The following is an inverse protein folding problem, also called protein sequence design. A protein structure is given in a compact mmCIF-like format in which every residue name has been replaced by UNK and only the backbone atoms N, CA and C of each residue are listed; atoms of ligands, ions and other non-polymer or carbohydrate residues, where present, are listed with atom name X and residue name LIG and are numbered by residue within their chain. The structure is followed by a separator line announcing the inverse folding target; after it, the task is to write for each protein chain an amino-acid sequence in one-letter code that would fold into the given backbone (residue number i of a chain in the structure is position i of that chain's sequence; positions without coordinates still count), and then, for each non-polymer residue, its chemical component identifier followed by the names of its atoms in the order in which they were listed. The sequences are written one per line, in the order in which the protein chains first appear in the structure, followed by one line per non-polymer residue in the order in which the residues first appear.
data_IF_257616744662
#
_entry.id   IF_257616744662
#
_cell.length_a   1.000
_cell.length_b   1.000
_cell.length_c   1.000
_cell.angle_alpha   90.00
_cell.angle_beta   90.00
_cell.angle_gamma   90.00
#
_symmetry.space_group_name_H-M   'P 1'
#
loop_
_entity.id
_entity.type
_entity.pdbx_description
1 polymer ?
#
# COMPACT_ATOMS: atom_id res chain seq x y z
N UNK A 1 21.02 7.94 -14.33
CA UNK A 1 19.61 8.44 -13.79
C UNK A 1 18.58 8.95 -14.60
N UNK A 2 17.49 7.50 -14.79
CA UNK A 2 16.33 7.79 -15.71
C UNK A 2 15.40 8.30 -14.32
N UNK A 3 14.67 9.17 -14.90
CA UNK A 3 13.55 9.83 -14.00
C UNK A 3 12.79 10.85 -15.25
N UNK A 4 11.22 10.74 -14.54
CA UNK A 4 10.22 11.28 -15.58
C UNK A 4 9.45 12.17 -14.33
N UNK A 5 9.02 13.12 -13.79
CA UNK A 5 7.66 13.50 -13.42
C UNK A 5 7.76 12.60 -11.71
N UNK A 6 9.52 12.28 -11.50
CA UNK A 6 9.48 11.65 -10.20
C UNK A 6 9.08 12.38 -8.70
N UNK A 7 9.08 13.86 -9.01
CA UNK A 7 8.62 14.72 -8.04
C UNK A 7 6.99 14.78 -8.13
N UNK A 8 6.35 14.47 -8.96
CA UNK A 8 4.70 14.64 -9.11
C UNK A 8 3.75 13.79 -8.34
N UNK A 9 3.12 14.02 -7.56
CA UNK A 9 2.91 12.88 -6.59
C UNK A 9 1.32 12.11 -7.33
N UNK A 10 1.54 10.79 -7.53
CA UNK A 10 0.48 10.37 -8.43
C UNK A 10 -0.04 9.36 -7.48
N UNK A 11 -1.22 8.75 -7.78
CA UNK A 11 -2.00 7.81 -7.29
C UNK A 11 -1.85 6.33 -7.09
N UNK A 12 -1.49 6.08 -5.95
CA UNK A 12 -0.30 4.69 -5.40
C UNK A 12 -1.04 3.07 -5.63
N UNK A 13 -2.38 3.14 -5.58
CA UNK A 13 -2.85 1.95 -5.12
C UNK A 13 -2.11 1.30 -3.88
N UNK A 14 -2.23 0.11 -3.67
CA UNK A 14 -1.78 -1.06 -2.79
C UNK A 14 -0.02 -0.18 -2.32
N UNK A 15 0.70 0.46 -3.20
CA UNK A 15 1.71 0.64 -2.29
C UNK A 15 1.97 1.32 -1.27
N UNK A 16 0.83 1.91 -0.92
CA UNK A 16 0.29 2.66 0.54
C UNK A 16 0.36 2.31 1.58
N UNK A 17 0.77 0.74 1.56
CA UNK A 17 1.21 -0.47 3.07
C UNK A 17 2.63 -0.13 3.28
N UNK A 18 3.18 0.35 2.57
CA UNK A 18 4.28 0.17 3.21
C UNK A 18 4.84 1.21 3.95
N UNK A 19 3.88 2.14 3.83
CA UNK A 19 3.36 3.09 5.28
C UNK A 19 3.01 2.25 6.48
N UNK A 20 2.52 1.33 6.29
CA UNK A 20 1.68 0.53 7.08
C UNK A 20 2.69 -0.77 7.74
N UNK A 21 3.14 -1.11 6.90
CA UNK A 21 5.06 -1.80 7.53
C UNK A 21 5.54 -1.15 8.51
N UNK A 22 5.83 0.03 7.78
CA UNK A 22 6.68 1.23 8.47
C UNK A 22 6.03 1.35 10.22
N UNK A 23 4.84 1.70 10.11
CA UNK A 23 4.29 1.85 11.30
C UNK A 23 4.62 0.73 12.67
N UNK A 24 3.83 -0.44 11.60
CA UNK A 24 4.16 -2.01 12.14
C UNK A 24 5.46 -2.17 12.61
N UNK A 25 6.71 -1.89 12.03
CA UNK A 25 7.77 -2.23 12.66
C UNK A 25 8.64 -1.10 13.63
N UNK A 26 7.96 0.20 13.52
CA UNK A 26 8.18 0.91 14.41
C UNK A 26 7.51 0.62 15.92
N UNK A 27 6.14 0.16 15.74
CA UNK A 27 5.81 -0.37 17.22
C UNK A 27 6.50 -1.91 17.77
N UNK A 28 6.69 -2.65 16.68
CA UNK A 28 7.22 -3.97 16.89
C UNK A 28 9.13 -3.38 18.05
N UNK A 29 9.90 -2.29 17.50
CA UNK A 29 10.69 -1.67 17.32
C UNK A 29 10.44 -1.35 19.12
N UNK A 30 9.90 -0.38 18.95
CA UNK A 30 9.25 0.34 20.15
C UNK A 30 8.89 -0.44 21.79
N UNK A 31 8.30 -2.01 21.14
CA UNK A 31 7.93 -2.63 21.91
C UNK A 31 6.33 -2.54 22.04
N UNK A 32 5.51 -1.96 21.75
CA UNK A 32 4.04 -1.55 21.82
C UNK A 32 3.21 -2.82 21.26
N UNK A 33 3.97 -3.56 19.92
CA UNK A 33 3.06 -4.59 19.25
C UNK A 33 4.47 -5.52 19.20
N UNK A 34 4.08 -7.04 18.73
CA UNK A 34 4.85 -8.11 18.86
C UNK A 34 4.55 -8.51 17.03
N UNK A 35 5.68 -9.40 16.78
CA UNK A 35 5.19 -10.15 15.70
C UNK A 35 4.39 -11.43 15.77
N UNK A 36 4.95 -11.82 16.79
CA UNK A 36 3.87 -13.06 17.36
C UNK A 36 2.08 -12.65 17.69
N UNK A 37 2.02 -11.23 18.04
CA UNK A 37 1.15 -10.85 18.39
C UNK A 37 -0.30 -11.37 17.78
N UNK A 38 -1.21 -11.86 18.45
CA UNK A 38 -2.14 -12.89 17.57
C UNK A 38 -3.36 -11.31 17.23
N UNK A 39 -3.79 -11.53 16.25
CA UNK A 39 -4.76 -10.90 15.58
C UNK A 39 -6.06 -11.31 15.03
N UNK A 40 -7.11 -11.02 15.32
CA UNK A 40 -8.42 -11.99 14.78
C UNK A 40 -9.36 -10.92 13.81
N UNK A 41 -9.67 -11.90 12.49
CA UNK A 41 -10.60 -11.45 11.90
C UNK A 41 -12.24 -11.33 12.27
N UNK A 42 -12.34 -10.15 11.92
CA UNK A 42 -13.83 -9.24 12.12
C UNK A 42 -14.66 -9.09 11.15
N UNK A 43 -15.72 -9.06 11.47
CA UNK A 43 -16.51 -7.85 10.75
C UNK A 43 -15.96 -6.35 10.85
N UNK A 44 -15.59 -5.94 11.50
CA UNK A 44 -14.91 -4.62 11.83
C UNK A 44 -13.85 -4.48 10.91
N UNK A 45 -12.58 -5.36 10.69
CA UNK A 45 -11.56 -5.53 10.36
C UNK A 45 -11.38 -6.27 8.71
N UNK A 46 -12.38 -6.51 7.74
CA UNK A 46 -12.87 -7.37 6.84
C UNK A 46 -13.35 -6.36 5.82
N UNK A 47 -12.29 -6.22 4.82
CA UNK A 47 -12.32 -5.51 3.20
C UNK A 47 -12.61 -6.58 2.23
N UNK A 48 -12.40 -5.64 1.13
CA UNK A 48 -12.36 -6.30 -0.10
C UNK A 48 -11.26 -6.38 -0.79
N UNK A 49 -11.09 -7.78 -1.68
CA UNK A 49 -10.05 -7.94 -2.66
C UNK A 49 -9.38 -7.09 -3.21
N UNK A 50 -7.81 -7.09 -3.34
CA UNK A 50 -7.07 -8.26 -3.22
C UNK A 50 -7.01 -8.89 -1.86
N UNK A 51 -6.87 -10.23 -1.60
CA UNK A 51 -6.45 -11.06 -0.59
C UNK A 51 -7.20 -12.33 -0.72
N UNK A 52 -7.15 -12.99 0.82
CA UNK A 52 -7.75 -14.26 0.62
C UNK A 52 -8.45 -13.99 2.60
N UNK A 53 -7.85 -13.10 3.00
CA UNK A 53 -8.76 -13.00 4.61
C UNK A 53 -9.79 -13.03 4.49
N UNK A 54 -10.66 -11.80 3.60
CA UNK A 54 -11.66 -11.47 3.48
C UNK A 54 -13.01 -12.61 3.64
N UNK A 55 -12.36 -14.04 2.90
CA UNK A 55 -12.72 -15.13 3.03
C UNK A 55 -13.17 -15.96 4.32
N UNK A 56 -11.87 -15.95 4.64
CA UNK A 56 -11.57 -16.02 6.10
C UNK A 56 -13.17 -16.26 7.41
N UNK A 57 -13.30 -17.27 7.98
CA UNK A 57 -14.29 -17.24 8.94
C UNK A 57 -14.42 -16.36 9.83
N UNK A 58 -15.20 -15.55 10.81
CA UNK A 58 -15.30 -15.00 11.71
C UNK A 58 -14.19 -15.40 13.05
N UNK A 59 -13.46 -14.99 13.63
CA UNK A 59 -12.76 -15.20 14.94
C UNK A 59 -11.45 -16.06 14.22
N UNK A 60 -11.30 -16.32 12.92
CA UNK A 60 -9.67 -16.54 12.43
C UNK A 60 -9.11 -15.63 13.29
N UNK A 61 -7.91 -16.53 13.89
CA UNK A 61 -6.69 -15.95 14.36
C UNK A 61 -5.19 -15.65 13.43
N UNK A 62 -4.33 -14.79 13.50
CA UNK A 62 -3.35 -14.61 12.27
C UNK A 62 -2.26 -13.91 13.13
N UNK A 63 -0.90 -13.88 13.49
CA UNK A 63 -0.03 -13.30 14.12
C UNK A 63 0.27 -11.97 13.06
N UNK A 64 0.81 -10.66 13.79
CA UNK A 64 1.34 -10.07 13.38
C UNK A 64 1.83 -10.34 12.06
N UNK A 65 2.98 -10.61 11.86
CA UNK A 65 3.91 -11.29 10.54
C UNK A 65 2.90 -12.08 9.52
N UNK A 66 2.17 -12.89 10.08
CA UNK A 66 1.26 -13.62 8.90
C UNK A 66 0.55 -12.51 8.23
N UNK A 67 -0.13 -11.36 9.33
CA UNK A 67 -0.75 -10.59 8.54
C UNK A 67 -0.20 -9.43 7.39
N UNK A 68 1.35 -9.26 7.94
CA UNK A 68 2.40 -8.01 7.28
C UNK A 68 2.75 -8.56 6.57
N UNK A 69 2.70 -10.58 6.12
CA UNK A 69 3.24 -10.90 5.09
C UNK A 69 2.21 -11.23 4.23
N UNK A 70 1.08 -11.09 4.09
CA UNK A 70 -0.24 -10.96 3.31
C UNK A 70 -0.34 -9.99 2.86
N UNK A 71 -0.41 -8.69 3.85
CA UNK A 71 -0.55 -7.46 3.37
C UNK A 71 0.63 -7.22 2.14
N UNK A 72 1.69 -7.59 2.11
CA UNK A 72 2.95 -7.16 1.29
C UNK A 72 2.57 -8.20 0.04
N UNK A 73 2.84 -9.33 0.11
CA UNK A 73 2.90 -10.47 -0.91
C UNK A 73 1.65 -10.66 -1.74
N UNK A 74 0.70 -10.86 -0.62
CA UNK A 74 -0.56 -11.07 -2.11
C UNK A 74 -1.21 -9.41 -1.86
N UNK A 75 -0.92 -8.36 -1.28
CA UNK A 75 -1.83 -7.35 -1.16
C UNK A 75 -3.03 -7.61 -0.45
N UNK A 76 -3.27 -8.16 0.22
CA UNK A 76 -4.46 -8.62 1.22
C UNK A 76 -4.94 -7.53 1.92
N UNK A 77 -6.06 -6.89 1.73
CA UNK A 77 -6.76 -5.72 2.27
C UNK A 77 -7.53 -5.67 3.50
N UNK A 78 -8.27 -7.38 4.33
CA UNK A 78 -8.27 -7.23 5.42
C UNK A 78 -6.68 -7.48 5.98
N UNK A 79 -6.15 -8.18 6.05
CA UNK A 79 -4.83 -7.96 6.68
C UNK A 79 -4.31 -6.77 6.92
N UNK A 80 -4.15 -6.15 5.88
CA UNK A 80 -3.86 -4.71 5.76
C UNK A 80 -4.66 -3.42 6.88
N UNK A 81 -6.35 -3.60 6.88
CA UNK A 81 -6.90 -2.97 8.20
C UNK A 81 -6.73 -3.63 9.25
N UNK A 82 -6.45 -4.82 9.45
CA UNK A 82 -6.39 -5.54 10.62
C UNK A 82 -4.72 -4.75 11.26
N UNK A 83 -3.96 -4.77 10.33
CA UNK A 83 -2.74 -3.84 10.67
C UNK A 83 -3.20 -2.25 11.04
N UNK A 84 -3.71 -1.95 10.41
CA UNK A 84 -4.62 -0.50 10.77
C UNK A 84 -4.81 -0.45 12.27
N UNK A 85 -5.71 -1.38 12.71
CA UNK A 85 -6.49 -1.52 13.52
C UNK A 85 -5.38 -2.01 14.72
N UNK A 86 -4.29 -2.37 14.30
CA UNK A 86 -3.57 -3.00 15.73
C UNK A 86 -2.62 -1.62 16.13
N UNK A 87 -2.01 -0.96 14.66
CA UNK A 87 -1.52 0.36 15.46
C UNK A 87 -1.76 1.38 15.50
N UNK A 88 -3.32 1.63 15.19
CA UNK A 88 -4.45 2.67 14.97
C UNK A 88 -3.37 3.92 13.63
N UNK A 89 -4.59 4.39 13.03
CA UNK A 89 -4.49 5.32 12.27
C UNK A 89 -3.20 6.58 12.18
N UNK A 90 -3.18 7.18 13.73
CA UNK A 90 -2.21 7.93 13.89
C UNK A 90 -0.97 8.08 13.26
N UNK A 91 -0.59 6.22 14.29
CA UNK A 91 0.97 5.70 14.10
C UNK A 91 1.25 5.60 12.57
N UNK A 92 0.12 4.90 11.61
CA UNK A 92 0.49 5.12 10.14
C UNK A 92 0.42 6.40 9.70
N UNK A 93 -0.11 7.67 9.78
CA UNK A 93 -0.13 9.09 9.47
C UNK A 93 1.51 9.49 10.08
N UNK A 94 2.00 8.99 11.43
CA UNK A 94 3.38 9.28 11.70
C UNK A 94 4.36 8.68 10.99
N UNK A 95 3.91 7.91 10.61
CA UNK A 95 5.17 6.75 9.78
C UNK A 95 5.28 7.48 8.21
N UNK A 96 4.24 8.19 7.93
CA UNK A 96 4.50 8.90 6.63
C UNK A 96 5.12 10.02 6.68
N UNK A 97 5.41 10.40 7.59
CA UNK A 97 5.97 11.62 8.81
C UNK A 97 7.13 10.91 7.99
N UNK A 98 7.74 10.87 9.20
CA UNK A 98 8.77 9.70 9.37
C UNK A 98 9.98 9.26 8.13
N UNK A 99 8.94 8.43 7.28
CA UNK A 99 9.58 8.00 6.15
C UNK A 99 9.47 9.25 5.07
N UNK A 100 9.92 10.63 5.29
CA UNK A 100 9.88 12.09 4.92
C UNK A 100 9.20 12.16 3.79
N UNK A 101 7.78 11.75 3.39
CA UNK A 101 6.86 12.02 2.45
C UNK A 101 6.75 13.58 2.04
N UNK A 102 7.44 14.13 1.08
CA UNK A 102 6.98 15.32 0.79
C UNK A 102 5.89 16.33 1.20
N UNK A 103 4.67 15.79 1.11
CA UNK A 103 3.63 16.28 1.90
C UNK A 103 2.64 15.85 2.47
N UNK A 104 2.64 15.54 3.39
CA UNK A 104 2.18 14.44 3.88
C UNK A 104 0.65 14.68 4.54
N UNK A 105 0.16 16.03 3.77
CA UNK A 105 -1.42 16.02 3.95
C UNK A 105 -2.16 15.61 2.83
N UNK A 106 -1.16 15.33 2.10
CA UNK A 106 -1.78 14.01 0.59
C UNK A 106 -2.46 12.56 1.34
N UNK A 107 -1.76 11.99 2.17
CA UNK A 107 -2.24 11.18 2.92
C UNK A 107 -2.80 11.46 4.75
N UNK A 108 -3.64 12.20 4.50
CA UNK A 108 -4.33 12.71 6.03
C UNK A 108 -5.84 13.35 5.77
N UNK A 109 -6.66 12.54 5.97
CA UNK A 109 -6.74 11.65 6.64
C UNK A 109 -6.12 10.24 6.02
N UNK A 110 -5.66 9.24 7.22
CA UNK A 110 -5.39 7.87 6.00
C UNK A 110 -6.42 6.92 6.33
N UNK A 111 -7.00 7.01 4.96
CA UNK A 111 -8.07 6.38 4.90
C UNK A 111 -7.92 4.93 4.56
N UNK A 112 -8.26 3.40 5.30
CA UNK A 112 -8.56 2.61 4.78
C UNK A 112 -8.72 1.56 3.87
N UNK A 113 -8.48 0.50 3.57
CA UNK A 113 -9.01 0.24 2.39
C UNK A 113 -10.67 -0.09 2.41
N UNK A 114 -10.91 -0.36 3.66
CA UNK A 114 -12.79 -1.06 3.93
C UNK A 114 -13.30 0.87 3.23
N UNK A 115 -12.64 1.87 4.10
CA UNK A 115 -13.14 2.79 4.24
C UNK A 115 -13.04 3.44 2.81
N UNK A 116 -11.81 3.46 2.19
CA UNK A 116 -11.92 4.26 0.55
C UNK A 116 -13.00 3.29 -0.36
N UNK A 117 -13.18 1.90 -0.13
CA UNK A 117 -14.21 0.89 -1.15
C UNK A 117 -15.89 1.74 -0.36
N UNK A 118 -16.04 2.09 1.24
CA UNK A 118 -17.32 2.29 1.51
C UNK A 118 -17.36 3.82 0.95
N UNK A 119 -16.04 5.18 1.06
CA UNK A 119 -16.62 6.74 0.07
C UNK A 119 -16.57 6.00 -1.53
N UNK A 120 -15.87 5.51 -1.71
CA UNK A 120 -15.92 5.50 -3.37
C UNK A 120 -17.08 4.91 -4.13
N UNK A 121 -17.18 3.44 -3.40
CA UNK A 121 -18.38 3.04 -3.91
C UNK A 121 -19.74 2.40 -3.16
N UNK A 122 -19.55 2.71 -2.13
CA UNK A 122 -20.89 2.58 -1.05
C UNK A 122 -21.86 3.83 -1.24
N UNK A 123 -21.89 4.33 0.32
CA UNK A 123 -22.94 5.51 -0.34
C UNK A 123 -22.91 6.74 -0.72
N UNK A 124 -23.43 7.11 -1.94
CA UNK A 124 -22.86 9.11 -2.35
C UNK A 124 -22.65 10.00 -1.72
N UNK A 125 -23.32 10.11 -0.16
CA UNK A 125 -23.36 11.27 0.40
C UNK A 125 -21.40 11.00 1.24
N UNK A 126 -21.59 9.83 1.51
CA UNK A 126 -19.93 9.61 1.91
C UNK A 126 -19.07 10.35 0.79
N UNK A 127 -18.96 10.04 -0.69
CA UNK A 127 -17.84 10.60 -1.55
C UNK A 127 -17.53 12.15 -1.66
N UNK A 128 -19.62 12.39 -0.98
CA UNK A 128 -19.78 14.34 -1.08
C UNK A 128 -18.92 14.40 -0.29
N UNK A 129 -18.97 14.05 1.29
CA UNK A 129 -18.69 14.22 2.29
C UNK A 129 -16.76 14.43 1.98
N UNK A 130 -16.03 13.29 1.69
CA UNK A 130 -14.93 13.83 1.13
C UNK A 130 -14.17 14.48 0.52
N UNK A 131 -14.96 14.89 -0.48
CA UNK A 131 -14.71 15.88 -1.58
C UNK A 131 -14.53 16.95 -1.17
N UNK A 132 -15.57 17.30 -0.23
CA UNK A 132 -15.64 18.80 -0.36
C UNK A 132 -15.85 18.62 1.69
N UNK A 133 -15.79 18.02 2.61
CA UNK A 133 -15.98 18.75 3.71
C UNK A 133 -14.46 19.01 4.44
N UNK A 134 -14.67 19.49 5.51
CA UNK A 134 -13.14 20.17 6.31
C UNK A 134 -12.27 18.60 6.35
N UNK A 135 -11.31 18.71 6.95
CA UNK A 135 -10.43 17.12 7.51
C UNK A 135 -11.18 16.83 8.76
N UNK A 136 -11.72 17.62 9.34
CA UNK A 136 -12.58 17.17 10.72
C UNK A 136 -13.62 16.28 10.44
N UNK A 137 -14.34 16.59 9.32
CA UNK A 137 -15.60 16.01 8.42
C UNK A 137 -15.34 14.65 8.28
N UNK A 138 -13.94 14.38 7.63
CA UNK A 138 -13.27 13.43 7.18
C UNK A 138 -12.92 12.55 8.35
N UNK A 139 -12.64 12.93 9.48
CA UNK A 139 -11.63 11.88 10.09
C UNK A 139 -13.35 11.61 10.77
N UNK A 140 -14.51 12.24 11.31
CA UNK A 140 -15.68 12.01 11.74
C UNK A 140 -16.37 10.85 10.73
N UNK A 141 -16.46 11.42 9.41
CA UNK A 141 -16.87 9.68 8.46
C UNK A 141 -15.97 8.75 8.62
N UNK A 142 -14.64 9.03 8.72
CA UNK A 142 -14.18 7.53 9.41
C UNK A 142 -14.06 6.67 10.73
N UNK A 143 -14.25 7.48 11.61
CA UNK A 143 -15.24 7.22 13.10
C UNK A 143 -16.04 6.67 12.55
N UNK A 144 -17.24 6.68 11.67
CA UNK A 144 -18.38 6.56 11.21
C UNK A 144 -18.24 5.33 11.00
N UNK A 145 -17.97 4.90 9.70
CA UNK A 145 -17.09 3.91 9.21
C UNK A 145 -16.87 2.66 9.91
N UNK A 146 -15.44 3.02 11.00
CA UNK A 146 -14.93 1.88 11.53
C UNK A 146 -15.61 1.33 12.38
N UNK A 147 -17.25 1.85 12.69
CA UNK A 147 -18.25 0.82 13.18
C UNK A 147 -19.36 0.56 12.51
N UNK A 148 -19.13 0.61 11.21
CA UNK A 148 -20.13 0.06 10.15
C UNK A 148 -19.27 -1.18 9.18
N UNK A 149 -19.88 -2.93 9.70
CA UNK A 149 -19.15 -3.73 9.05
C UNK A 149 -19.60 -3.56 7.64
N UNK A 150 -18.74 -3.87 6.50
CA UNK A 150 -18.74 -4.23 5.37
C UNK A 150 -19.41 -5.85 5.32
N UNK A 151 -19.95 -5.78 4.25
CA UNK A 151 -19.60 -7.56 3.47
C UNK A 151 -18.94 -6.79 2.22
N UNK A 152 -18.12 -7.96 1.89
CA UNK A 152 -17.45 -7.40 0.56
C UNK A 152 -17.82 -7.84 -0.56
N UNK A 153 -19.13 -8.37 -0.63
CA UNK A 153 -19.74 -8.69 -1.46
C UNK A 153 -20.89 -7.71 -2.04
N UNK A 154 -21.24 -6.78 -1.09
CA UNK A 154 -22.16 -5.67 -1.54
C UNK A 154 -21.73 -4.46 -1.93
N UNK A 155 -20.57 -4.22 -2.10
CA UNK A 155 -20.07 -2.99 -2.26
C UNK A 155 -19.24 -3.47 -4.10
N UNK A 156 -19.76 -2.95 -5.22
CA UNK A 156 -19.09 -3.49 -6.68
C UNK A 156 -18.39 -2.47 -7.21
N UNK A 157 -17.29 -2.71 -6.89
CA UNK A 157 -16.15 -1.30 -7.76
C UNK A 157 -16.04 -1.55 -9.28
N UNK A 158 -16.43 -0.33 -9.42
CA UNK A 158 -17.18 -0.17 -10.96
C UNK A 158 -16.92 1.27 -11.34
N UNK A 159 -17.34 1.64 -12.59
CA UNK A 159 -17.34 3.06 -13.35
C UNK A 159 -15.75 3.82 -13.49
N UNK A 160 -15.99 4.66 -13.56
CA UNK A 160 -14.55 5.44 -13.53
C UNK A 160 -13.94 5.70 -12.57
N UNK A 161 -12.18 5.85 -12.45
CA UNK A 161 -11.28 6.05 -11.96
C UNK A 161 -11.82 7.03 -11.14
N UNK A 162 -11.49 6.85 -9.63
CA UNK A 162 -11.99 7.99 -8.30
C UNK A 162 -11.03 8.73 -7.83
N UNK A 163 -9.89 8.44 -8.48
CA UNK A 163 -8.50 9.16 -7.90
C UNK A 163 -8.56 10.71 -8.53
N UNK A 164 -9.21 10.87 -9.09
CA UNK A 164 -9.08 12.00 -10.03
C UNK A 164 -10.33 13.19 -8.66
N UNK A 165 -10.87 12.60 -7.68
CA UNK A 165 -11.68 12.37 -6.91
C UNK A 165 -11.21 12.57 -5.22
N UNK A 166 -10.02 12.57 -4.92
CA UNK A 166 -9.54 12.17 -3.56
C UNK A 166 -9.43 10.61 -3.23
N UNK A 167 -10.17 9.88 -3.80
CA UNK A 167 -10.31 8.46 -3.19
C UNK A 167 -9.38 7.66 -3.77
N UNK A 168 -7.83 7.93 -3.38
CA UNK A 168 -6.81 7.02 -3.55
C UNK A 168 -5.52 7.20 -2.32
N UNK A 169 -4.44 7.07 -2.21
CA UNK A 169 -3.39 7.48 -1.17
C UNK A 169 -2.35 7.66 -2.21
N UNK A 170 -1.56 9.28 -2.23
CA UNK A 170 -0.66 9.78 -2.87
C UNK A 170 0.84 9.93 -2.85
N UNK A 171 1.53 9.89 -3.39
CA UNK A 171 3.11 10.36 -3.50
C UNK A 171 3.89 10.03 -4.54
N UNK A 172 4.91 10.36 -4.91
CA UNK A 172 5.69 10.71 -5.76
C UNK A 172 6.41 9.47 -5.50
N UNK A 173 7.61 9.52 -6.48
CA UNK A 173 8.70 8.59 -6.68
C UNK A 173 9.39 8.61 -6.00
N UNK A 174 9.38 9.41 -5.79
CA UNK A 174 10.57 10.00 -4.30
C UNK A 174 9.93 9.98 -2.62
N UNK A 175 8.65 9.77 -2.67
CA UNK A 175 8.67 9.85 -1.19
C UNK A 175 8.54 7.73 -1.11
N UNK A 176 7.85 6.90 -2.31
CA UNK A 176 7.80 6.14 -2.34
C UNK A 176 9.46 5.19 -2.49
N UNK A 177 10.66 5.72 -2.83
CA UNK A 177 11.51 5.96 -2.40
C UNK A 177 12.28 5.93 -0.84
N UNK A 178 11.75 6.81 -0.27
CA UNK A 178 12.05 7.49 1.35
C UNK A 178 11.34 5.95 2.21
N UNK A 179 10.37 5.60 1.49
CA UNK A 179 9.98 4.54 2.46
C UNK A 179 10.51 3.27 2.52
N UNK A 180 10.99 2.65 1.11
CA UNK A 180 11.14 1.74 1.44
C UNK A 180 12.84 2.20 1.94
N UNK A 181 14.20 3.18 1.71
CA UNK A 181 14.70 3.65 2.66
C UNK A 181 14.49 3.38 4.34
N UNK A 182 13.54 3.97 4.37
CA UNK A 182 13.52 3.84 5.86
C UNK A 182 13.04 2.06 6.51
N UNK A 183 12.19 1.46 5.71
CA UNK A 183 11.96 0.03 5.92
C UNK A 183 13.07 -0.22 5.84
N UNK A 184 14.42 -0.31 5.62
CA UNK A 184 15.95 -0.97 5.52
C UNK A 184 16.66 -0.70 6.49
N UNK A 185 16.20 0.85 7.10
CA UNK A 185 16.91 1.22 8.24
C UNK A 185 16.22 0.58 9.47
N UNK A 186 15.53 -0.44 9.80
CA UNK A 186 14.86 -1.18 10.96
C UNK A 186 16.02 -2.34 11.14
N UNK A 187 16.85 -2.83 11.92
CA UNK A 187 17.63 -3.96 12.43
C UNK A 187 16.22 -4.77 12.75
N UNK A 188 15.80 -5.94 11.60
CA UNK A 188 14.86 -6.37 12.36
C UNK A 188 14.95 -7.52 10.76
N UNK A 189 15.37 -8.67 10.86
CA UNK A 189 14.98 -9.23 9.72
C UNK A 189 13.44 -9.94 8.96
N UNK A 190 12.45 -9.65 9.95
CA UNK A 190 11.46 -9.95 9.35
C UNK A 190 11.00 -9.13 8.34
N UNK A 191 11.02 -7.66 8.38
CA UNK A 191 11.08 -6.70 7.57
C UNK A 191 11.34 -6.71 6.08
N UNK A 192 12.24 -7.30 6.40
CA UNK A 192 13.55 -7.53 4.78
C UNK A 192 12.79 -9.04 4.71
N UNK A 193 12.34 -10.07 5.09
CA UNK A 193 11.64 -11.24 4.97
C UNK A 193 10.49 -11.14 3.90
N UNK A 194 9.58 -9.95 4.95
CA UNK A 194 8.30 -9.66 4.37
C UNK A 194 8.28 -8.95 3.01
N UNK A 195 9.25 -7.96 2.76
CA UNK A 195 9.32 -7.52 1.27
C UNK A 195 9.64 -8.41 0.23
N UNK A 196 10.37 -9.86 0.85
CA UNK A 196 10.87 -10.18 -0.15
C UNK A 196 10.50 -11.50 -0.92
N UNK A 197 8.87 -12.05 -0.29
CA UNK A 197 8.11 -13.10 -0.15
C UNK A 197 7.66 -12.92 -1.99
N UNK A 198 7.39 -11.61 -2.28
CA UNK A 198 6.87 -11.86 -3.87
C UNK A 198 7.90 -9.98 -4.84
N UNK A 199 8.77 -11.01 -5.42
CA UNK A 199 9.65 -9.72 -6.14
C UNK A 199 8.71 -9.11 -7.29
N UNK A 200 7.28 -9.59 -7.65
CA UNK A 200 6.85 -8.46 -8.80
C UNK A 200 7.31 -9.40 -10.06
N UNK A 201 8.12 -9.47 -10.32
CA UNK A 201 8.80 -10.07 -11.37
C UNK A 201 9.89 -10.77 -11.34
N UNK A 202 10.15 -11.36 -12.33
CA UNK A 202 11.48 -12.40 -12.36
C UNK A 202 12.87 -11.75 -12.27
N UNK A 203 13.90 -12.42 -11.36
CA UNK A 203 14.89 -11.15 -10.89
C UNK A 203 16.39 -11.97 -10.57
N UNK A 204 17.26 -12.40 -11.32
CA UNK A 204 17.99 -13.32 -11.17
C UNK A 204 19.19 -13.01 -10.51
N UNK A 205 19.39 -11.70 -10.95
CA UNK A 205 20.30 -10.45 -10.99
C UNK A 205 20.55 -10.07 -9.57
N UNK A 206 20.35 -9.24 -8.83
CA UNK A 206 20.09 -8.94 -7.93
C UNK A 206 20.03 -10.18 -6.21
N UNK A 207 20.87 -9.73 -5.39
CA UNK A 207 21.08 -10.49 -4.17
C UNK A 207 19.82 -10.45 -2.84
N UNK A 208 19.32 -9.11 -3.10
CA UNK A 208 17.64 -9.14 -2.32
C UNK A 208 17.17 -8.42 -3.07
N UNK A 209 16.13 -8.49 -3.34
CA UNK A 209 14.78 -8.00 -4.24
C UNK A 209 13.43 -8.06 -2.89
N UNK A 210 12.92 -6.26 -2.00
CA UNK A 210 12.21 -5.81 -1.56
C UNK A 210 10.77 -5.44 -2.89
N UNK A 211 9.89 -5.66 -2.67
CA UNK A 211 8.97 -5.48 -3.79
C UNK A 211 7.42 -4.75 -3.03
N UNK A 212 7.45 -3.88 -3.83
CA UNK A 212 5.42 -3.40 -3.73
C UNK A 212 4.94 -3.40 -5.19
N UNK A 213 3.84 -3.71 -5.36
CA UNK A 213 2.73 -3.52 -6.26
C UNK A 213 1.50 -2.58 -5.75
N UNK A 214 0.94 -1.63 -6.87
CA UNK A 214 -0.42 -1.08 -6.54
C UNK A 214 -0.96 -1.45 -7.58
N UNK A 215 -2.56 -1.65 -7.51
CA UNK A 215 -3.19 -1.27 -8.48
C UNK A 215 -4.96 -0.88 -8.21
N UNK A 216 -5.39 -0.13 -8.80
CA UNK A 216 -6.70 0.46 -8.52
C UNK A 216 -7.33 1.02 -10.15
N UNK A 217 -8.49 1.28 -9.72
CA UNK A 217 -9.41 1.28 -11.11
C UNK A 217 -8.55 2.56 -11.91
N UNK A 218 -7.79 2.30 -13.24
CA UNK A 218 -6.91 3.53 -13.59
C UNK A 218 -6.02 3.65 -13.35
N UNK A 219 -5.25 2.47 -12.29
CA UNK A 219 -4.23 2.84 -11.55
C UNK A 219 -3.36 1.32 -11.44
N UNK A 220 -1.88 1.60 -11.83
CA UNK A 220 -1.39 -0.06 -12.01
C UNK A 220 0.94 1.24 -11.38
N UNK A 221 1.06 0.64 -9.86
CA UNK A 221 1.98 1.15 -10.04
C UNK A 221 3.03 -0.44 -9.30
N UNK A 222 4.43 0.09 -9.19
CA UNK A 222 5.17 -0.76 -8.89
C UNK A 222 6.48 -0.49 -8.22
N UNK A 223 7.04 -0.69 -7.12
CA UNK A 223 8.23 -0.07 -6.52
C UNK A 223 9.00 -2.02 -6.07
N UNK A 224 10.56 -1.05 -6.27
CA UNK A 224 11.87 -2.06 -5.86
C UNK A 224 12.39 -1.50 -5.29
N UNK A 225 13.05 -2.27 -4.05
CA UNK A 225 13.85 -1.87 -2.85
C UNK A 225 15.05 -3.36 -3.82
N UNK A 226 16.26 -2.82 -4.20
CA UNK A 226 17.23 -3.58 -4.72
C UNK A 226 18.61 -3.66 -3.98
N UNK A 227 19.29 -4.54 -4.12
CA UNK A 227 20.82 -4.76 -3.42
C UNK A 227 21.68 -5.73 -4.28
N UNK A 228 22.71 -5.15 -4.58
CA UNK A 228 23.89 -5.94 -5.05
C UNK A 228 24.54 -6.68 -4.26
N UNK A 229 25.36 -7.67 -4.98
CA UNK A 229 26.44 -7.97 -4.38
C UNK A 229 27.13 -7.60 -3.34
N UNK A 230 27.56 -6.25 -3.63
CA UNK A 230 28.55 -5.15 -2.70
C UNK A 230 27.89 -4.44 -1.71
N UNK A 231 26.60 -4.79 -1.48
CA UNK A 231 25.59 -4.42 -0.31
C UNK A 231 24.90 -2.79 -1.00
N UNK A 232 25.06 -2.37 -2.12
CA UNK A 232 24.67 -1.30 -2.16
C UNK A 232 23.15 -1.19 -2.89
N UNK A 233 22.27 -0.54 -1.94
CA UNK A 233 20.94 -0.45 -2.52
C UNK A 233 20.38 0.65 -3.31
N UNK A 234 19.51 0.01 -4.45
CA UNK A 234 18.87 0.69 -5.22
C UNK A 234 17.34 0.82 -4.96
N UNK A 235 16.61 1.73 -5.66
CA UNK A 235 14.89 1.66 -5.80
C UNK A 235 14.73 1.75 -6.87
N UNK A 236 13.76 0.97 -7.56
CA UNK A 236 12.98 1.64 -9.16
C UNK A 236 11.68 1.83 -8.46
N UNK A 237 11.13 2.89 -9.13
CA UNK A 237 9.85 3.02 -8.92
C UNK A 237 9.24 3.66 -10.26
N UNK A 238 7.91 2.73 -10.65
CA UNK A 238 6.98 3.10 -12.02
C UNK A 238 5.83 3.07 -11.32
N UNK A 239 5.16 4.38 -11.85
CA UNK A 239 3.62 4.40 -11.71
C UNK A 239 3.25 5.02 -12.82
N UNK A 240 1.65 4.51 -13.50
CA UNK A 240 0.66 5.07 -14.16
C UNK A 240 -0.50 5.12 -13.74
N UNK A 241 -1.40 6.13 -14.41
CA UNK A 241 -2.58 6.53 -14.27
C UNK A 241 -3.30 7.01 -15.14
N UNK A 242 -4.69 6.91 -15.53
CA UNK A 242 -5.45 7.58 -16.08
C UNK A 242 -6.73 7.64 -15.45
N UNK A 243 -7.58 8.88 -15.96
CA UNK A 243 -8.82 8.76 -15.41
C UNK A 243 -9.73 8.17 -16.28
N UNK A 244 -9.82 7.43 -17.13
CA UNK A 244 -10.17 6.91 -18.57
C UNK A 244 -10.46 5.47 -17.76
N UNK A 245 -12.02 5.17 -17.77
CA UNK A 245 -12.75 3.91 -17.60
C UNK A 245 -12.14 2.59 -18.24
N UNK A 246 -11.38 3.11 -19.59
CA UNK A 246 -11.30 2.34 -20.50
C UNK A 246 -9.76 1.88 -20.08
N UNK A 247 -8.77 2.76 -19.48
CA UNK A 247 -7.41 2.80 -19.54
C UNK A 247 -6.37 1.53 -18.44
N UNK A 248 -5.60 1.05 -18.87
CA UNK A 248 -5.06 0.23 -18.65
C UNK A 248 -5.09 -1.00 -18.23
N UNK A 249 -5.81 -1.38 -19.42
CA UNK A 249 -6.48 -2.73 -19.36
C UNK A 249 -5.59 -4.13 -19.03
N UNK A 250 -6.11 -5.36 -19.01
CA UNK A 250 -4.80 -6.25 -19.05
C UNK A 250 -3.75 -6.72 -19.89
N UNK A 251 -3.83 -6.14 -21.30
CA UNK A 251 -2.77 -5.69 -21.79
C UNK A 251 -1.13 -4.87 -21.01
N UNK A 252 -2.11 -3.74 -20.40
CA UNK A 252 -1.18 -2.94 -19.73
C UNK A 252 -0.40 -3.74 -18.93
N UNK A 253 -0.77 -4.18 -18.45
CA UNK A 253 -0.58 -5.38 -16.99
C UNK A 253 0.76 -6.46 -17.74
N UNK A 254 0.94 -6.49 -18.47
CA UNK A 254 1.96 -7.30 -19.40
C UNK A 254 3.06 -6.27 -19.82
N UNK A 255 2.22 -5.11 -20.20
CA UNK A 255 3.33 -4.49 -20.62
C UNK A 255 4.22 -3.87 -19.60
N UNK A 256 3.68 -2.89 -18.47
CA UNK A 256 3.69 -3.23 -17.25
C UNK A 256 5.41 -3.92 -16.68
N UNK A 257 4.96 -5.87 -16.60
CA UNK A 257 5.56 -6.20 -16.01
C UNK A 257 6.72 -6.26 -16.86
N UNK A 258 7.13 -6.22 -18.31
CA UNK A 258 8.05 -6.24 -19.31
C UNK A 258 8.76 -4.77 -19.04
N UNK A 259 8.41 -3.27 -18.42
CA UNK A 259 9.19 -2.47 -18.70
C UNK A 259 9.78 -2.42 -17.43
N UNK A 260 9.22 -3.13 -16.05
CA UNK A 260 9.41 -3.03 -15.07
C UNK A 260 10.66 -4.30 -15.25
N UNK A 261 10.88 -5.32 -15.69
CA UNK A 261 11.81 -6.41 -15.74
C UNK A 261 13.18 -5.93 -16.65
N UNK A 262 12.98 -5.24 -17.99
CA UNK A 262 13.95 -4.08 -18.42
C UNK A 262 14.35 -2.91 -17.55
N UNK A 263 13.41 -2.19 -16.48
CA UNK A 263 14.15 -1.42 -16.36
C UNK A 263 15.00 -1.88 -14.73
N UNK A 264 15.11 -2.77 -13.93
CA UNK A 264 15.37 -3.58 -12.83
C UNK A 264 17.15 -4.07 -13.87
N UNK A 265 16.92 -4.98 -14.76
CA UNK A 265 18.14 -5.03 -15.63
C UNK A 265 19.07 -3.89 -16.21
N UNK A 266 18.59 -2.88 -16.26
CA UNK A 266 19.13 -1.92 -16.58
C UNK A 266 19.84 -1.00 -15.59
N UNK A 267 19.16 -1.23 -14.63
CA UNK A 267 19.97 -0.85 -12.94
C UNK A 267 20.94 -1.20 -12.96
N UNK A 268 20.88 -2.80 -13.03
CA UNK A 268 22.04 -3.94 -12.61
C UNK A 268 23.01 -4.09 -13.77
N UNK A 269 22.55 -3.56 -14.65
CA UNK A 269 24.17 -3.18 -15.71
C UNK A 269 24.87 -1.80 -15.75
N UNK A 270 23.72 -1.07 -14.98
CA UNK A 270 24.76 0.65 -15.30
C UNK A 270 25.64 0.83 -13.77
N UNK A 271 25.14 0.32 -12.98
CA UNK A 271 26.02 0.09 -11.88
C UNK A 271 27.25 -0.76 -11.33
N UNK A 272 27.50 -1.42 -12.78
CA UNK A 272 28.81 -2.23 -12.74
C UNK A 272 29.54 -1.85 -13.46
#
# INVERSE_FOLDING_TARGET
MLARDADEPAPLGSIFKLYILLAVADAVETGDLDWGTVLTVSPQNRSLPSGELQDAPDGTQVTVSEAATKMIEISDNTATDMLIQAVGRQAVEDAVVQAGHHDPALMRPFVSTRELFQIGWGDPAYLEIWQIGTQDEQYALLEQLEHQPINPHDIAVSGDPLWPQGVEWYASARDIASVHVALQEHDDATVREILSQNPGVNQDAWDYVGYKGGSSLGVLTGSWYLEDADGEGYVVVIQAATADAAGLSNESHTRFSQLASSALQLTYEATR
#
